data_IF_194251358067
#
_entry.id   IF_194251358067
#
_cell.length_a   1.000
_cell.length_b   1.000
_cell.length_c   1.000
_cell.angle_alpha   90.00
_cell.angle_beta   90.00
_cell.angle_gamma   90.00
#
_symmetry.space_group_name_H-M   'P 1'
#
loop_
_entity.id
_entity.type
_entity.pdbx_description
1 polymer ?
#
# COMPACT_ATOMS: atom_id res chain seq x y z
N UNK A 1 -30.60 2.58 76.22
CA UNK A 1 -29.23 2.13 75.22
C UNK A 1 -30.03 1.29 74.04
N UNK A 2 -29.81 1.94 72.60
CA UNK A 2 -29.51 2.28 71.52
C UNK A 2 -28.87 0.32 71.31
N UNK A 3 -29.24 -0.19 70.44
CA UNK A 3 -28.94 0.33 68.62
C UNK A 3 -29.83 -0.14 67.67
N UNK A 4 -30.51 0.27 66.57
CA UNK A 4 -30.91 -0.38 65.56
C UNK A 4 -29.21 -0.54 64.65
N UNK A 5 -29.54 -1.82 63.99
CA UNK A 5 -29.25 -1.85 63.07
C UNK A 5 -29.04 -2.16 61.88
N UNK A 6 -28.55 -1.60 60.93
CA UNK A 6 -29.04 -0.98 59.72
C UNK A 6 -28.57 -2.15 58.37
N UNK A 7 -30.20 -2.04 57.81
CA UNK A 7 -30.25 -2.67 56.95
C UNK A 7 -29.22 -2.28 55.43
N UNK A 8 -28.07 -3.12 55.60
CA UNK A 8 -27.21 -2.70 53.66
C UNK A 8 -28.01 -2.58 52.74
N UNK A 9 -27.85 -2.39 52.04
CA UNK A 9 -27.90 -2.29 50.59
C UNK A 9 -27.19 -2.64 49.70
N UNK A 10 -27.45 -3.28 49.22
CA UNK A 10 -26.77 -4.93 47.81
C UNK A 10 -26.62 -3.05 46.88
N UNK A 11 -25.78 -2.42 46.89
CA UNK A 11 -24.94 -2.06 45.45
C UNK A 11 -24.74 -2.85 44.83
N UNK A 12 -25.72 -2.99 42.98
CA UNK A 12 -25.24 -3.98 42.14
C UNK A 12 -24.23 -2.95 41.72
N UNK A 13 -22.99 -3.73 41.52
CA UNK A 13 -21.99 -3.49 40.99
C UNK A 13 -21.95 -3.51 39.39
N UNK A 14 -22.51 -2.58 38.67
CA UNK A 14 -22.30 -3.51 36.92
C UNK A 14 -20.85 -2.78 36.21
N UNK A 15 -21.11 -4.35 36.15
CA UNK A 15 -19.49 -4.84 35.16
C UNK A 15 -19.70 -4.04 34.13
N UNK A 16 -18.93 -2.71 33.82
CA UNK A 16 -18.65 -2.68 32.47
C UNK A 16 -17.61 -3.49 31.48
N UNK A 17 -18.06 -4.19 30.65
CA UNK A 17 -17.28 -4.73 29.86
C UNK A 17 -16.47 -3.50 29.07
N UNK A 18 -15.38 -3.35 29.13
CA UNK A 18 -14.40 -2.66 28.20
C UNK A 18 -14.20 -3.57 26.89
N UNK A 19 -14.80 -3.74 25.88
CA UNK A 19 -14.57 -4.22 25.04
C UNK A 19 -13.18 -3.55 24.51
N UNK A 20 -12.13 -3.85 23.99
CA UNK A 20 -11.17 -3.90 23.55
C UNK A 20 -11.11 -3.59 22.14
N UNK A 21 -11.71 -2.47 21.22
CA UNK A 21 -11.94 -2.19 20.25
C UNK A 21 -10.45 -2.22 19.84
N UNK A 22 -9.81 -3.16 19.31
CA UNK A 22 -8.84 -3.27 18.24
C UNK A 22 -8.76 -2.55 17.10
N UNK A 23 -8.42 -1.43 17.37
CA UNK A 23 -7.87 -0.53 16.11
C UNK A 23 -7.20 -0.68 15.13
N UNK A 24 -7.80 -1.41 14.13
CA UNK A 24 -6.58 -2.22 12.82
C UNK A 24 -6.01 -1.11 12.81
N UNK A 25 -4.78 -0.82 12.26
CA UNK A 25 -4.11 0.34 11.97
C UNK A 25 -3.53 -0.15 10.59
N UNK A 26 -3.81 0.22 9.89
CA UNK A 26 -3.73 0.11 8.06
C UNK A 26 -2.23 -0.36 7.87
N UNK A 27 -1.73 -0.83 6.72
CA UNK A 27 -2.50 -0.78 5.29
C UNK A 27 -4.07 -1.51 5.13
N UNK A 28 -5.03 -0.71 4.79
CA UNK A 28 -6.40 -0.80 4.75
C UNK A 28 -7.06 -1.74 3.30
N UNK A 29 -7.93 -2.81 3.42
CA UNK A 29 -8.35 -3.15 2.05
C UNK A 29 -9.37 -1.99 1.49
N UNK A 30 -9.93 -1.84 0.36
CA UNK A 30 -10.50 -0.78 -0.06
C UNK A 30 -12.15 -0.94 0.41
N UNK A 31 -12.35 -2.02 0.66
CA UNK A 31 -13.79 -2.54 1.44
C UNK A 31 -13.71 -2.23 3.20
N UNK A 32 -12.80 -2.09 3.83
CA UNK A 32 -12.76 -1.94 5.35
C UNK A 32 -13.47 -0.65 5.37
N UNK A 33 -14.69 -0.81 6.49
CA UNK A 33 -15.35 0.24 6.71
C UNK A 33 -14.67 1.67 7.52
N UNK A 34 -13.41 0.98 8.13
CA UNK A 34 -12.49 1.87 8.67
C UNK A 34 -11.20 2.48 8.14
N UNK A 35 -11.51 2.48 6.54
CA UNK A 35 -10.55 2.79 5.95
C UNK A 35 -10.30 4.62 5.61
N UNK A 36 -9.19 5.19 5.42
CA UNK A 36 -9.36 6.65 5.30
C UNK A 36 -10.24 7.02 4.04
N UNK A 37 -10.58 8.20 4.29
CA UNK A 37 -10.90 8.98 3.03
C UNK A 37 -9.70 8.85 1.99
N UNK A 38 -9.58 8.02 1.10
CA UNK A 38 -8.76 8.25 0.24
C UNK A 38 -9.02 8.86 -1.39
N UNK A 39 -9.97 9.43 -1.50
CA UNK A 39 -10.90 10.44 -2.60
C UNK A 39 -9.45 11.41 -3.45
N UNK A 40 -8.80 11.05 -2.41
CA UNK A 40 -7.48 12.54 -2.28
C UNK A 40 -6.14 12.02 -2.94
N UNK A 41 -6.44 10.38 -2.56
CA UNK A 41 -4.89 9.82 -2.76
C UNK A 41 -4.59 9.63 -4.40
N UNK A 42 -3.23 9.49 -4.21
CA UNK A 42 -2.61 9.22 -5.74
C UNK A 42 -2.96 7.57 -5.94
N UNK A 43 -3.83 7.65 -7.48
CA UNK A 43 -3.60 6.49 -7.77
C UNK A 43 -3.34 5.27 -8.66
N UNK A 44 -2.98 4.36 -8.32
CA UNK A 44 -2.12 3.38 -8.78
C UNK A 44 -3.01 2.07 -10.10
N UNK A 45 -4.38 2.28 -9.27
CA UNK A 45 -5.26 1.60 -9.53
C UNK A 45 -5.32 0.40 -8.36
N UNK A 46 -4.20 -0.41 -8.41
CA UNK A 46 -4.48 -1.53 -6.99
C UNK A 46 -3.69 -1.06 -6.08
N UNK A 47 -3.09 0.15 -5.81
CA UNK A 47 -2.92 0.86 -4.26
C UNK A 47 -3.29 2.23 -4.41
N UNK A 48 -3.82 3.26 -3.72
CA UNK A 48 -3.92 4.58 -2.93
C UNK A 48 -2.86 4.82 -2.27
N UNK A 49 -2.42 5.59 -2.39
CA UNK A 49 -1.16 6.51 -1.26
C UNK A 49 -1.75 8.09 -1.36
N UNK A 50 -1.82 7.96 0.39
CA UNK A 50 -1.65 9.48 0.68
C UNK A 50 -0.37 10.14 -0.01
N UNK A 51 -0.79 11.35 0.58
CA UNK A 51 0.38 12.88 0.13
C UNK A 51 0.46 13.05 1.20
N UNK A 52 1.91 12.91 1.23
CA UNK A 52 2.05 14.35 2.75
C UNK A 52 3.64 14.88 1.87
N UNK A 53 4.25 16.34 2.63
CA UNK A 53 4.43 17.04 2.30
C UNK A 53 6.26 16.35 2.13
N UNK A 54 6.89 17.11 1.30
CA UNK A 54 8.51 16.44 1.45
C UNK A 54 9.09 15.34 0.65
N UNK A 55 7.80 14.36 -0.02
CA UNK A 55 8.02 13.04 -0.36
C UNK A 55 8.51 13.33 -1.74
N UNK A 56 9.87 12.11 -2.05
CA UNK A 56 9.85 12.23 -3.23
C UNK A 56 9.37 10.96 -4.24
N UNK A 57 8.35 10.26 -4.59
CA UNK A 57 7.83 9.34 -5.73
C UNK A 57 8.66 8.90 -6.38
N UNK A 58 9.31 7.74 -6.66
CA UNK A 58 9.76 6.74 -7.47
C UNK A 58 8.92 5.66 -8.09
N UNK A 59 8.34 5.67 -9.53
CA UNK A 59 7.64 4.08 -9.82
C UNK A 59 8.81 3.24 -10.23
N UNK A 60 8.20 1.87 -9.65
CA UNK A 60 9.44 0.69 -10.07
C UNK A 60 7.97 0.16 -11.42
N UNK A 61 8.81 0.24 -12.42
CA UNK A 61 8.18 -0.44 -13.71
C UNK A 61 8.63 -2.23 -14.34
N UNK A 62 8.26 -2.90 -14.73
CA UNK A 62 8.93 -3.78 -15.48
C UNK A 62 9.36 -3.49 -16.66
N UNK A 63 11.24 -3.48 -17.22
CA UNK A 63 11.72 -3.32 -18.25
C UNK A 63 10.45 -3.73 -19.72
N UNK A 64 10.31 -5.14 -19.66
CA UNK A 64 9.91 -5.83 -21.12
C UNK A 64 8.63 -5.46 -20.93
N UNK A 65 7.44 -4.90 -20.36
CA UNK A 65 6.04 -4.77 -20.26
C UNK A 65 5.35 -3.14 -20.01
N UNK A 66 6.72 -2.62 -19.43
CA UNK A 66 6.31 -1.02 -19.00
C UNK A 66 5.12 -1.13 -17.65
N UNK A 67 5.08 -2.26 -17.28
CA UNK A 67 4.17 -2.84 -16.30
C UNK A 67 4.47 -1.95 -14.91
N UNK A 68 3.37 -1.56 -14.05
CA UNK A 68 4.02 -0.44 -12.84
C UNK A 68 3.61 -2.04 -11.92
N UNK A 69 4.78 -1.90 -10.83
CA UNK A 69 4.87 -3.37 -10.51
C UNK A 69 4.86 -2.75 -8.38
N UNK A 70 5.46 -1.41 -8.44
CA UNK A 70 5.20 -0.61 -7.03
C UNK A 70 5.95 0.81 -7.36
N UNK A 71 6.23 1.31 -5.91
CA UNK A 71 6.82 1.92 -5.81
C UNK A 71 7.67 2.55 -4.91
N UNK A 72 8.38 3.53 -4.78
CA UNK A 72 9.90 4.08 -3.75
C UNK A 72 9.35 5.26 -2.97
N UNK A 73 8.75 5.65 -2.02
CA UNK A 73 8.53 7.07 -1.26
C UNK A 73 9.92 6.74 -0.96
N UNK A 74 10.18 8.35 -1.10
CA UNK A 74 11.65 8.74 0.00
C UNK A 74 11.23 10.29 1.13
N UNK A 75 11.37 10.06 2.19
CA UNK A 75 11.18 11.63 3.07
C UNK A 75 12.36 11.80 4.08
N UNK A 76 13.41 12.60 3.42
CA UNK A 76 14.61 12.97 4.09
C UNK A 76 16.05 12.12 3.62
N UNK A 77 16.09 11.48 4.50
CA UNK A 77 17.59 9.89 4.24
C UNK A 77 16.80 9.02 4.23
N UNK A 78 15.35 8.69 4.18
CA UNK A 78 15.04 7.26 4.37
C UNK A 78 14.12 6.76 3.42
N UNK A 79 13.71 5.94 2.88
CA UNK A 79 12.84 5.51 2.15
C UNK A 79 12.08 4.56 2.31
N UNK A 80 10.86 4.20 1.60
CA UNK A 80 10.32 2.73 1.97
C UNK A 80 9.63 2.15 0.34
N UNK A 81 10.47 1.10 -0.16
CA UNK A 81 9.43 -0.02 -1.24
C UNK A 81 8.50 -0.50 -1.63
N UNK A 82 7.53 -0.27 -1.75
CA UNK A 82 6.02 -0.57 -1.61
C UNK A 82 5.56 -1.52 -2.82
N UNK A 83 5.26 -2.54 -2.72
CA UNK A 83 4.86 -3.74 -3.74
C UNK A 83 3.77 -4.51 -3.14
N UNK A 84 2.48 -5.04 -3.86
CA UNK A 84 2.01 -5.76 -3.48
C UNK A 84 1.61 -7.22 -4.59
N UNK A 85 1.50 -8.09 -3.75
CA UNK A 85 1.61 -9.57 -3.86
C UNK A 85 -0.51 -10.39 -3.59
N UNK A 86 -0.94 -10.90 -5.36
CA UNK A 86 -2.06 -11.68 -4.19
C UNK A 86 -1.47 -12.61 -4.05
N UNK A 87 -2.61 -13.16 -3.01
CA UNK A 87 -3.00 -14.07 -1.85
C UNK A 87 -3.71 -14.67 -2.03
N UNK A 88 -3.88 -15.91 -1.48
CA UNK A 88 -4.93 -17.13 -1.59
C UNK A 88 -6.42 -16.14 -0.61
N UNK A 89 -7.72 -16.52 -0.92
CA UNK A 89 -8.64 -15.89 -0.23
C UNK A 89 -8.42 -16.58 1.29
N UNK A 90 -7.76 -17.46 1.67
CA UNK A 90 -8.49 -17.72 2.72
C UNK A 90 -7.36 -17.54 4.17
N UNK A 91 -5.54 -17.26 3.61
CA UNK A 91 -4.79 -17.23 4.36
C UNK A 91 -3.82 -16.40 4.00
N UNK A 92 -2.52 -15.65 5.05
CA UNK A 92 -2.09 -14.71 4.66
C UNK A 92 -0.83 -15.29 3.95
N UNK A 93 0.24 -14.83 3.04
CA UNK A 93 1.53 -14.74 2.37
C UNK A 93 2.60 -14.42 3.35
N UNK A 94 2.73 -13.59 4.40
CA UNK A 94 3.90 -13.06 4.78
C UNK A 94 4.10 -13.84 5.46
N UNK A 95 3.97 -14.76 6.39
CA UNK A 95 5.06 -15.08 7.01
C UNK A 95 6.21 -16.53 6.41
N UNK A 96 5.11 -16.77 5.40
CA UNK A 96 5.68 -17.49 4.36
C UNK A 96 6.74 -16.51 3.56
N UNK A 97 6.85 -15.42 3.13
CA UNK A 97 8.06 -14.74 2.46
C UNK A 97 8.58 -14.27 3.62
N UNK A 98 8.51 -14.40 4.99
CA UNK A 98 9.31 -14.41 6.22
C UNK A 98 10.74 -15.32 5.55
N UNK A 99 10.00 -16.55 6.09
CA UNK A 99 10.54 -17.81 6.00
C UNK A 99 11.85 -18.28 4.62
N UNK A 100 10.69 -17.62 3.84
CA UNK A 100 11.68 -17.59 2.51
C UNK A 100 13.16 -16.85 2.51
N UNK A 101 12.71 -15.42 3.22
CA UNK A 101 13.75 -14.54 2.93
C UNK A 101 14.90 -14.83 4.46
N UNK A 102 14.62 -15.42 5.55
CA UNK A 102 15.24 -16.15 6.52
C UNK A 102 16.29 -17.11 6.30
N UNK A 103 15.65 -17.98 5.43
CA UNK A 103 16.04 -19.40 4.81
C UNK A 103 17.17 -18.62 3.53
N UNK A 104 16.89 -17.60 2.71
CA UNK A 104 17.87 -17.50 1.76
C UNK A 104 18.82 -16.36 2.15
N UNK A 105 18.53 -15.66 3.57
CA UNK A 105 19.82 -14.98 4.02
C UNK A 105 20.00 -14.68 5.52
N UNK A 106 21.15 -15.72 5.73
CA UNK A 106 21.98 -16.09 7.01
C UNK A 106 22.19 -14.97 8.25
N UNK A 107 22.31 -13.66 7.69
CA UNK A 107 22.42 -12.49 8.46
C UNK A 107 20.89 -12.24 8.65
N UNK A 108 19.68 -12.39 8.37
CA UNK A 108 18.57 -11.76 8.35
C UNK A 108 17.94 -12.40 9.84
N UNK A 109 16.89 -11.35 10.38
CA UNK A 109 16.54 -11.76 11.56
C UNK A 109 14.78 -11.19 11.48
N UNK A 110 14.01 -11.97 12.27
CA UNK A 110 12.99 -10.95 12.55
C UNK A 110 12.95 -10.29 14.23
N UNK A 111 12.17 -9.50 13.87
CA UNK A 111 12.15 -8.66 14.73
C UNK A 111 10.57 -7.96 15.07
N UNK A 112 9.81 -7.73 16.20
CA UNK A 112 8.28 -7.27 16.43
C UNK A 112 9.23 -5.93 16.27
N UNK A 113 7.62 -5.09 15.65
CA UNK A 113 7.73 -3.92 15.24
C UNK A 113 6.18 -3.17 14.94
N UNK A 114 5.81 -2.11 14.61
CA UNK A 114 4.87 -1.68 14.43
C UNK A 114 3.25 -2.58 13.42
N UNK A 115 4.16 -3.40 12.37
CA UNK A 115 3.31 -3.90 12.08
C UNK A 115 3.54 -5.73 12.09
N UNK A 116 3.62 -6.13 13.76
CA UNK A 116 3.67 -6.81 14.19
C UNK A 116 5.24 -7.94 13.42
N UNK A 117 5.11 -8.86 12.99
CA UNK A 117 6.80 -9.60 12.53
C UNK A 117 7.33 -9.04 11.28
N UNK A 118 8.18 -8.28 11.78
CA UNK A 118 8.69 -7.93 10.65
C UNK A 118 10.58 -8.65 10.09
N UNK A 119 10.93 -8.35 9.21
CA UNK A 119 12.35 -8.77 9.15
C UNK A 119 13.86 -7.70 9.14
N UNK A 120 14.59 -7.24 9.81
CA UNK A 120 15.95 -6.83 9.32
C UNK A 120 16.85 -7.59 8.33
N UNK A 121 17.28 -7.18 7.37
CA UNK A 121 17.85 -7.78 6.07
C UNK A 121 19.08 -6.98 5.63
N UNK A 122 20.49 -6.73 6.09
CA UNK A 122 22.11 -6.48 5.53
C UNK A 122 21.70 -6.63 4.32
N UNK A 123 22.21 -5.89 3.19
CA UNK A 123 22.16 -6.01 1.91
C UNK A 123 23.22 -5.11 1.55
N UNK A 124 24.36 -6.02 0.50
CA UNK A 124 25.50 -5.54 -0.04
C UNK A 124 25.22 -4.42 -0.84
N UNK A 125 25.80 -3.25 -0.78
CA UNK A 125 25.65 -2.35 -2.01
C UNK A 125 26.95 -1.82 -2.21
N UNK A 126 27.45 -2.70 -3.60
CA UNK A 126 28.63 -2.28 -3.19
C UNK A 126 29.92 -2.58 -2.31
N UNK A 127 30.30 -1.88 -1.76
CA UNK A 127 31.38 -2.11 -0.26
C UNK A 127 30.42 -1.98 0.76
N UNK A 128 29.86 -1.35 0.95
CA UNK A 128 28.69 -1.09 2.17
C UNK A 128 27.86 -2.10 2.39
N UNK A 129 27.29 -2.79 3.31
CA UNK A 129 26.17 -3.46 4.06
C UNK A 129 25.24 -2.21 4.63
N UNK A 130 24.29 -2.26 4.06
CA UNK A 130 22.88 -1.31 4.48
C UNK A 130 21.85 -2.59 5.21
N UNK A 131 21.72 -2.21 6.13
CA UNK A 131 20.48 -2.87 6.84
C UNK A 131 19.07 -1.98 6.15
N UNK A 132 18.16 -2.75 5.79
CA UNK A 132 16.83 -2.75 5.37
C UNK A 132 15.90 -3.43 6.82
N UNK A 133 14.62 -2.74 6.68
CA UNK A 133 13.65 -3.16 7.64
C UNK A 133 12.91 -3.57 6.83
N UNK A 134 11.87 -5.00 6.54
CA UNK A 134 10.92 -5.47 5.51
C UNK A 134 9.38 -5.91 6.61
N UNK A 135 8.83 -5.09 6.21
CA UNK A 135 7.48 -5.38 6.84
C UNK A 135 6.53 -5.83 5.90
N UNK A 136 5.35 -6.71 6.12
CA UNK A 136 4.81 -7.22 5.02
C UNK A 136 3.33 -7.39 6.18
N UNK A 137 1.76 -7.05 5.88
CA UNK A 137 0.75 -6.91 5.96
C UNK A 137 0.00 -7.94 4.76
N UNK A 138 -0.63 -8.33 5.50
CA UNK A 138 -1.98 -9.26 4.43
C UNK A 138 -3.24 -8.72 5.01
N UNK A 139 -4.01 -8.61 3.67
CA UNK A 139 -5.37 -8.06 3.95
C UNK A 139 -6.01 -9.31 2.69
N UNK A 140 -7.05 -9.10 2.67
CA UNK A 140 -8.11 -10.20 1.79
C UNK A 140 -7.56 -10.37 0.07
N UNK A 141 -6.75 -11.12 0.00
CA UNK A 141 -6.94 -11.83 -1.22
C UNK A 141 -5.16 -10.87 -1.60
N UNK A 142 -4.83 -10.22 -1.05
CA UNK A 142 -3.40 -9.75 -0.86
C UNK A 142 -2.37 -9.23 0.01
N UNK A 143 -0.83 -9.46 -0.25
CA UNK A 143 -0.16 -8.97 0.79
C UNK A 143 0.88 -7.52 0.18
N UNK A 144 0.92 -6.71 1.04
CA UNK A 144 1.22 -5.79 1.24
C UNK A 144 2.88 -5.39 1.78
N UNK A 145 4.25 -5.40 0.81
CA UNK A 145 5.07 -5.51 1.35
C UNK A 145 5.79 -3.63 1.00
N UNK A 146 6.51 -3.80 2.47
CA UNK A 146 7.01 -2.13 2.91
C UNK A 146 8.55 -3.02 2.96
N UNK A 147 9.58 -2.43 1.97
CA UNK A 147 11.12 -2.15 2.44
C UNK A 147 11.72 -0.89 2.51
N UNK A 148 12.09 -0.55 3.73
CA UNK A 148 12.27 0.55 4.43
C UNK A 148 13.67 0.17 4.33
N UNK A 149 14.39 1.70 4.28
CA UNK A 149 15.88 1.62 4.38
C UNK A 149 16.18 2.78 4.82
N UNK A 150 17.30 3.41 5.10
CA UNK A 150 18.21 4.44 5.73
C UNK A 150 17.78 4.40 7.16
N UNK A 151 17.11 5.33 8.26
CA UNK A 151 17.02 5.77 9.72
C UNK A 151 15.68 5.32 9.65
N UNK A 152 15.09 4.77 8.85
CA UNK A 152 13.86 4.44 8.86
C UNK A 152 13.57 2.62 9.17
N UNK A 153 14.70 2.29 8.57
CA UNK A 153 14.81 0.66 8.72
C UNK A 153 15.16 0.27 10.16
N UNK A 154 16.08 1.17 11.03
CA UNK A 154 16.69 1.00 11.80
C UNK A 154 16.56 1.86 13.54
N UNK A 155 15.78 2.71 13.08
CA UNK A 155 15.32 3.46 14.87
C UNK A 155 13.82 3.77 14.55
N UNK A 156 13.79 3.88 15.73
CA UNK A 156 12.54 3.68 16.01
C UNK A 156 11.70 5.10 15.86
N UNK A 157 10.40 4.52 16.09
CA UNK A 157 9.18 5.58 15.63
C UNK A 157 9.48 7.04 17.17
N UNK A 158 9.45 6.48 17.94
CA UNK A 158 9.45 8.01 18.96
C UNK A 158 10.31 8.68 19.24
N UNK A 159 11.73 7.86 18.59
CA UNK A 159 13.31 8.87 18.63
C UNK A 159 13.54 9.07 17.32
N UNK A 160 13.17 9.13 16.10
CA UNK A 160 13.12 9.49 14.56
C UNK A 160 11.72 10.09 13.88
N UNK A 161 11.91 11.22 13.15
CA UNK A 161 10.80 11.73 12.66
C UNK A 161 10.89 10.44 11.14
N UNK A 162 11.68 10.52 10.45
CA UNK A 162 11.78 10.15 9.15
C UNK A 162 10.71 8.61 9.43
N UNK A 163 11.35 7.54 10.52
CA UNK A 163 10.49 6.96 10.34
C UNK A 163 9.24 6.64 10.74
N UNK A 164 8.55 7.89 12.19
CA UNK A 164 7.01 8.00 12.12
C UNK A 164 6.30 7.92 11.27
N UNK A 165 7.17 9.46 10.16
CA UNK A 165 6.31 9.72 8.89
C UNK A 165 6.07 8.25 8.08
N UNK A 166 7.05 7.69 7.29
CA UNK A 166 7.19 6.65 6.59
C UNK A 166 6.06 5.75 7.55
N UNK A 167 6.14 5.23 8.52
CA UNK A 167 5.13 4.51 9.24
C UNK A 167 3.98 4.61 9.33
N UNK A 168 3.54 6.23 9.47
CA UNK A 168 2.26 6.75 9.65
C UNK A 168 1.55 6.52 8.08
N UNK A 169 2.17 7.39 7.04
CA UNK A 169 2.11 6.87 5.76
C UNK A 169 2.07 5.33 5.27
N UNK A 170 2.77 4.62 5.63
CA UNK A 170 2.74 3.09 5.03
C UNK A 170 1.46 2.84 5.52
N UNK A 171 1.01 2.75 6.91
CA UNK A 171 -0.38 2.39 7.30
C UNK A 171 -1.64 3.17 6.62
N UNK A 172 -1.24 4.40 5.99
CA UNK A 172 -2.30 5.14 5.04
C UNK A 172 -2.81 4.23 4.21
N UNK A 173 -1.62 3.33 3.45
CA UNK A 173 -2.06 2.60 2.08
C UNK A 173 -3.67 2.47 2.12
N UNK A 174 -3.73 1.92 0.84
CA UNK A 174 -5.15 1.73 0.86
C UNK A 174 -5.07 0.58 -0.21
N UNK A 175 -5.27 -0.68 -0.65
CA UNK A 175 -5.41 -1.54 -1.52
C UNK A 175 -6.41 -2.19 -1.95
N UNK A 176 -6.80 -2.03 -3.27
CA UNK A 176 -7.61 -2.84 -3.93
C UNK A 176 -7.60 -3.95 -4.93
N UNK A 177 -7.45 -4.85 -4.25
CA UNK A 177 -6.64 -6.13 -5.44
C UNK A 177 -7.61 -6.16 -6.72
N UNK A 178 -8.80 -6.19 -7.11
CA UNK A 178 -9.75 -6.00 -7.84
C UNK A 178 -10.16 -7.87 -8.10
N UNK A 179 -10.79 -7.67 -9.20
CA UNK A 179 -11.36 -9.21 -9.17
C UNK A 179 -10.93 -10.14 -9.79
N UNK A 180 -10.07 -9.45 -10.67
CA UNK A 180 -9.25 -10.17 -12.11
C UNK A 180 -8.47 -11.62 -11.23
N UNK A 181 -8.46 -13.14 -11.27
CA UNK A 181 -7.71 -13.96 -10.61
C UNK A 181 -6.15 -13.43 -11.40
N UNK A 182 -5.52 -13.85 -10.21
CA UNK A 182 -4.03 -13.75 -10.20
C UNK A 182 -3.76 -15.14 -9.62
N UNK A 183 -2.46 -15.76 -9.61
CA UNK A 183 -1.57 -16.74 -8.60
C UNK A 183 -1.21 -16.50 -7.16
N UNK A 184 -1.39 -17.33 -6.38
CA UNK A 184 -0.62 -16.43 -5.28
C UNK A 184 0.71 -16.14 -5.47
N UNK A 185 1.12 -14.82 -4.91
CA UNK A 185 2.80 -14.12 -5.05
C UNK A 185 2.75 -13.49 -6.01
N UNK A 186 1.89 -13.56 -7.20
CA UNK A 186 2.00 -12.53 -8.59
C UNK A 186 1.91 -11.23 -8.23
N UNK A 187 2.68 -10.11 -8.89
CA UNK A 187 2.47 -8.91 -8.56
C UNK A 187 1.18 -8.31 -8.63
N UNK A 188 0.17 -8.00 -8.33
CA UNK A 188 -0.94 -6.54 -8.24
C UNK A 188 -0.61 -6.03 -9.46
N UNK A 189 -1.10 -5.95 -10.21
CA UNK A 189 -0.99 -5.09 -11.47
C UNK A 189 -1.24 -3.82 -11.49
N UNK A 190 -0.63 -2.65 -11.38
CA UNK A 190 -0.88 -1.21 -11.35
C UNK A 190 -0.81 -0.80 -12.78
N UNK A 191 -1.41 0.52 -12.67
CA UNK A 191 -1.30 1.55 -13.50
C UNK A 191 -0.14 2.85 -13.24
N UNK A 192 0.13 3.67 -14.25
CA UNK A 192 0.62 4.70 -13.93
C UNK A 192 0.04 5.65 -12.67
N UNK A 193 0.57 6.89 -12.29
CA UNK A 193 0.22 7.48 -10.97
C UNK A 193 -1.12 8.35 -11.62
N UNK A 194 -2.46 8.25 -11.62
CA UNK A 194 -2.98 9.67 -11.74
C UNK A 194 -3.48 10.06 -11.03
N UNK A 195 -3.44 11.60 -10.61
CA UNK A 195 -4.45 12.77 -9.62
C UNK A 195 -5.60 12.32 -9.45
N UNK A 196 -6.51 12.65 -8.69
CA UNK A 196 -8.14 13.02 -8.48
C UNK A 196 -8.31 13.65 -9.56
N UNK A 197 -8.07 15.20 -10.26
CA UNK A 197 -8.44 15.46 -11.26
C UNK A 197 -8.44 15.17 -12.55
N UNK A 198 -7.36 14.22 -12.63
CA UNK A 198 -7.42 13.56 -14.09
C UNK A 198 -8.03 11.93 -14.13
N UNK A 199 -8.35 11.79 -12.58
CA UNK A 199 -9.00 10.31 -12.72
C UNK A 199 -10.56 11.45 -13.09
N UNK A 200 -11.11 11.92 -12.68
CA UNK A 200 -12.65 13.11 -13.00
C UNK A 200 -12.68 13.68 -14.04
N UNK A 201 -11.18 14.09 -14.80
CA UNK A 201 -11.22 13.85 -16.18
C UNK A 201 -11.78 13.27 -16.80
N UNK A 202 -11.10 11.92 -16.52
CA UNK A 202 -11.43 10.63 -17.64
C UNK A 202 -12.66 9.99 -17.34
N UNK A 203 -13.40 10.00 -16.13
CA UNK A 203 -14.53 9.88 -15.58
C UNK A 203 -16.19 10.54 -16.71
N UNK A 204 -15.37 12.14 -16.74
CA UNK A 204 -16.62 12.61 -17.26
C UNK A 204 -16.70 12.57 -18.67
N UNK A 205 -15.43 12.36 -19.40
CA UNK A 205 -15.16 12.38 -20.53
C UNK A 205 -15.68 10.78 -21.31
N UNK A 206 -15.86 9.92 -20.45
CA UNK A 206 -16.64 8.53 -20.72
C UNK A 206 -17.94 8.75 -20.44
N UNK A 207 -18.38 9.17 -19.68
CA UNK A 207 -19.92 10.01 -19.43
C UNK A 207 -20.39 10.74 -20.62
N UNK A 208 -19.93 11.41 -21.38
CA UNK A 208 -20.13 12.15 -21.88
C UNK A 208 -20.23 11.64 -23.46
N UNK A 209 -19.60 10.56 -23.70
CA UNK A 209 -19.34 9.57 -25.12
C UNK A 209 -20.67 8.47 -25.39
N UNK A 210 -21.32 8.25 -24.23
CA UNK A 210 -22.49 7.51 -24.20
C UNK A 210 -23.34 7.83 -24.39
N UNK A 211 -24.00 9.27 -24.62
CA UNK A 211 -24.73 10.05 -25.05
C UNK A 211 -25.29 10.15 -26.29
N UNK A 212 -23.68 9.69 -27.10
CA UNK A 212 -23.55 10.28 -28.39
C UNK A 212 -23.84 8.87 -29.55
N UNK A 213 -24.14 7.67 -29.40
CA UNK A 213 -24.00 6.67 -29.99
C UNK A 213 -25.69 5.81 -30.16
N UNK A 214 -26.41 6.45 -30.63
CA UNK A 214 -27.40 5.43 -31.39
C UNK A 214 -28.08 5.84 -32.88
N UNK A 215 -27.21 5.44 -33.56
CA UNK A 215 -27.23 5.32 -34.96
C UNK A 215 -25.88 5.21 -35.84
N UNK A 216 -25.73 4.02 -36.50
CA UNK A 216 -25.71 3.14 -37.79
C UNK A 216 -25.55 2.12 -37.74
N UNK A 217 -25.88 0.90 -38.55
CA UNK A 217 -25.67 -0.35 -38.59
C UNK A 217 -24.76 -0.90 -39.63
N UNK A 218 -24.00 -2.05 -39.08
CA UNK A 218 -24.04 -3.28 -40.58
C UNK A 218 -22.44 -3.00 -40.79
N UNK A 219 -22.30 -4.22 -40.71
CA UNK A 219 -20.74 -4.77 -41.85
C UNK A 219 -19.40 -4.83 -41.33
N UNK A 220 -18.71 -5.74 -40.56
CA UNK A 220 -18.20 -6.99 -41.06
C UNK A 220 -17.47 -7.32 -40.18
N UNK A 221 -17.44 -9.17 -40.37
CA UNK A 221 -16.47 -10.08 -39.60
C UNK A 221 -15.17 -10.14 -40.27
N UNK A 222 -14.51 -10.68 -39.26
CA UNK A 222 -13.30 -11.50 -39.47
C UNK A 222 -11.54 -10.22 -38.55
N UNK A 223 -10.51 -10.95 -37.90
CA UNK A 223 -9.49 -11.83 -38.09
C UNK A 223 -9.22 -11.73 -36.47
N UNK A 224 -8.30 -13.08 -36.80
CA UNK A 224 -7.78 -14.00 -35.58
C UNK A 224 -6.88 -13.34 -34.81
N UNK A 225 -7.15 -13.38 -33.18
CA UNK A 225 -6.31 -13.93 -32.31
C UNK A 225 -4.37 -14.49 -33.23
N UNK A 226 -3.32 -13.77 -32.67
CA UNK A 226 -2.04 -14.28 -32.22
C UNK A 226 -1.53 -13.94 -31.08
N UNK A 227 -1.41 -14.42 -29.98
CA UNK A 227 -0.54 -14.63 -28.84
C UNK A 227 0.83 -14.88 -28.61
N UNK A 228 1.47 -14.23 -28.79
CA UNK A 228 3.12 -14.66 -28.79
C UNK A 228 3.52 -14.99 -27.07
N UNK A 229 3.66 -16.01 -26.36
CA UNK A 229 3.95 -16.62 -25.72
C UNK A 229 6.08 -16.46 -26.12
N UNK A 230 6.47 -15.77 -25.00
CA UNK A 230 7.62 -15.75 -25.08
C UNK A 230 8.03 -15.89 -23.21
N UNK A 231 9.29 -16.31 -22.72
CA UNK A 231 9.55 -16.34 -21.09
C UNK A 231 10.18 -15.20 -20.86
N UNK A 232 10.00 -14.96 -19.56
CA UNK A 232 10.48 -14.04 -18.90
C UNK A 232 12.16 -13.58 -18.81
N UNK A 233 12.61 -12.70 -19.42
CA UNK A 233 14.26 -12.57 -18.85
C UNK A 233 14.19 -11.47 -18.09
N UNK A 234 15.01 -11.41 -16.69
CA UNK A 234 14.58 -10.43 -15.53
C UNK A 234 15.80 -9.23 -15.89
N UNK A 235 15.15 -8.28 -16.28
CA UNK A 235 15.97 -6.86 -16.61
C UNK A 235 15.26 -5.82 -15.78
N UNK A 236 15.53 -5.22 -14.71
CA UNK A 236 14.70 -4.03 -14.35
C UNK A 236 15.15 -2.93 -14.68
N UNK A 237 14.14 -1.66 -14.68
CA UNK A 237 14.43 -0.23 -14.59
C UNK A 237 13.52 0.29 -13.69
N UNK A 238 14.26 1.59 -13.51
CA UNK A 238 13.44 2.51 -12.29
C UNK A 238 13.70 4.07 -13.13
N UNK A 239 11.96 4.68 -12.79
CA UNK A 239 12.04 6.16 -13.74
C UNK A 239 11.85 7.19 -12.47
N UNK A 240 12.53 8.23 -12.74
CA UNK A 240 12.56 8.48 -11.59
C UNK A 240 11.37 10.28 -12.22
N UNK A 241 10.00 10.46 -11.36
CA UNK A 241 9.75 11.36 -11.24
C UNK A 241 9.75 12.80 -10.19
N UNK A 242 10.37 13.47 -10.40
CA UNK A 242 11.12 14.36 -9.68
C UNK A 242 9.69 15.82 -9.82
N UNK A 243 9.27 15.53 -8.29
CA UNK A 243 8.41 17.38 -7.89
C UNK A 243 7.44 17.42 -8.35
N UNK A 244 6.02 16.35 -7.55
CA UNK A 244 4.56 17.51 -7.84
C UNK A 244 4.48 18.43 -7.49
N UNK A 245 4.92 19.76 -7.89
CA UNK A 245 4.96 21.04 -6.91
C UNK A 245 3.56 21.72 -7.49
N UNK A 246 2.42 21.56 -6.58
CA UNK A 246 1.12 22.40 -6.81
C UNK A 246 1.64 23.70 -7.18
N UNK A 247 1.38 24.07 -8.06
CA UNK A 247 1.14 25.61 -8.76
C UNK A 247 0.02 26.04 -8.23
N UNK A 248 -0.05 27.09 -7.89
CA UNK A 248 -1.04 28.12 -7.40
C UNK A 248 -2.16 28.09 -8.27
N UNK A 249 -3.25 27.22 -8.44
CA UNK A 249 -4.49 28.02 -9.59
C UNK A 249 -4.76 29.25 -8.70
N UNK A 250 -4.69 30.37 -9.10
CA UNK A 250 -6.17 31.47 -9.48
C UNK A 250 -5.73 32.64 -10.22
N UNK A 251 -6.08 33.32 -11.43
CA UNK A 251 -5.91 33.96 -11.89
C UNK A 251 -6.39 35.49 -10.96
N UNK A 252 -5.64 36.60 -11.26
CA UNK A 252 -6.20 37.86 -11.29
C UNK A 252 -5.50 38.44 -12.83
N UNK A 253 -6.78 39.00 -13.27
CA UNK A 253 -6.88 39.96 -14.67
C UNK A 253 -6.22 40.95 -13.84
N UNK A 254 -5.20 42.30 -14.23
CA UNK A 254 -5.45 43.30 -15.15
C UNK A 254 -3.75 43.80 -15.75
#
# INVERSE_FOLDING_TARGET
>A
MGWLFGRHEEEKSSKVEDKIVEVKTGPWDFNDEDAPDFSDYLDFGSIYIPYFQGIELRVKKQHETSQVLGMTVTYGSSSVEVEAFAAPKTSGIWLEVCKDLLDGNSQACTVQGEFGTELLLPVKVGEKTITTRIVGVDGPRWMLRGVFSGPAATELADNNNETKQLDEWFKGIVVNRGEEPLAPRDFIPMHDPITREEKEAALNAENSGKDGENNTSDEDANNALKKDDKPLGYDQQVEVKTTLTRGPMFAEIR
#
